data_IF_615670391084
#
_entry.id   IF_615670391084
#
_cell.length_a   1.000
_cell.length_b   1.000
_cell.length_c   1.000
_cell.angle_alpha   90.00
_cell.angle_beta   90.00
_cell.angle_gamma   90.00
#
_symmetry.space_group_name_H-M   'P 1'
#
loop_
_entity.id
_entity.type
_entity.pdbx_description
1 polymer ?
#
# COMPACT_ATOMS: atom_id res chain seq x y z
N UNK A 1 8.19 12.49 -7.96
CA UNK A 1 8.67 13.52 -7.36
C UNK A 1 8.99 12.63 -5.49
N UNK A 2 9.55 12.51 -5.36
CA UNK A 2 9.79 11.83 -3.55
C UNK A 2 9.33 13.12 -3.03
N UNK A 3 8.58 13.18 -2.30
CA UNK A 3 8.42 14.20 -1.04
C UNK A 3 8.62 14.28 0.67
N UNK A 4 9.69 15.06 0.74
CA UNK A 4 10.76 14.96 1.77
C UNK A 4 10.23 15.09 3.43
N UNK A 5 8.77 15.54 3.40
CA UNK A 5 8.01 15.24 5.14
C UNK A 5 7.64 13.94 5.11
N UNK A 6 7.83 13.46 6.27
CA UNK A 6 6.78 12.80 6.80
C UNK A 6 5.13 12.74 6.65
N UNK A 7 4.60 13.22 5.84
CA UNK A 7 3.39 13.95 5.41
C UNK A 7 2.86 12.61 4.90
N UNK A 8 1.80 12.10 5.03
CA UNK A 8 1.12 10.79 5.12
C UNK A 8 -0.24 11.62 4.49
N UNK A 9 -0.46 11.12 2.95
CA UNK A 9 -2.40 11.22 2.44
C UNK A 9 -2.97 9.66 2.85
N UNK A 10 -4.14 9.77 2.59
CA UNK A 10 -4.76 8.93 2.97
C UNK A 10 -6.78 8.61 2.37
N UNK A 11 -7.30 7.93 1.39
CA UNK A 11 -8.55 7.83 1.02
C UNK A 11 -9.50 6.54 1.20
N UNK A 12 -10.59 6.42 1.22
CA UNK A 12 -11.40 5.38 0.91
C UNK A 12 -11.01 4.71 -0.71
N UNK A 13 -11.52 3.83 -0.53
CA UNK A 13 -11.62 2.67 -1.80
C UNK A 13 -13.44 3.82 -2.78
N UNK A 14 -13.50 3.73 -3.92
CA UNK A 14 -13.72 4.51 -5.11
C UNK A 14 -14.83 3.67 -5.41
N UNK A 15 -14.78 2.23 -5.09
CA UNK A 15 -16.32 1.16 -5.17
C UNK A 15 -16.13 -0.03 -3.72
N UNK A 16 -17.17 -0.35 -4.10
CA UNK A 16 -17.14 -1.33 -2.72
C UNK A 16 -16.72 -2.47 -2.54
N UNK A 17 -16.20 -3.13 -2.97
CA UNK A 17 -15.26 -4.50 -3.66
C UNK A 17 -14.19 -3.99 -4.25
N UNK A 18 -13.40 -2.94 -3.63
CA UNK A 18 -12.31 -2.33 -3.99
C UNK A 18 -11.42 -1.76 -2.71
N UNK A 19 -10.07 -1.47 -2.79
CA UNK A 19 -8.66 -0.96 -2.51
C UNK A 19 -8.99 0.93 -2.18
N UNK A 20 -8.73 1.35 -1.14
CA UNK A 20 -7.75 2.58 -1.70
C UNK A 20 -5.89 2.22 -1.12
N UNK A 21 -5.38 2.75 -2.06
CA UNK A 21 -3.56 3.09 -1.67
C UNK A 21 -3.06 3.77 -2.30
N UNK A 22 -2.91 4.88 -0.94
CA UNK A 22 -1.54 6.28 -1.24
C UNK A 22 -0.45 5.79 -1.10
N UNK A 23 0.63 6.26 -1.69
CA UNK A 23 1.95 5.62 -1.41
C UNK A 23 3.03 7.06 -1.63
N UNK A 24 3.80 7.25 -0.56
CA UNK A 24 4.93 8.23 -0.72
C UNK A 24 6.43 7.57 -0.91
N UNK A 25 6.68 7.62 -1.52
CA UNK A 25 8.19 7.23 -2.00
C UNK A 25 9.23 7.65 -1.35
N UNK A 26 10.49 7.50 -0.08
CA UNK A 26 10.94 8.31 0.22
C UNK A 26 12.58 7.84 0.03
N UNK A 27 13.66 8.23 0.44
CA UNK A 27 14.81 7.77 -0.06
C UNK A 27 15.24 6.35 0.57
N UNK A 28 14.86 5.52 1.93
CA UNK A 28 14.92 4.56 2.54
C UNK A 28 13.60 3.74 2.31
N UNK A 29 12.69 4.16 2.14
CA UNK A 29 11.07 3.37 2.36
C UNK A 29 10.39 3.60 1.73
N UNK A 30 9.10 3.34 1.55
CA UNK A 30 7.92 3.64 0.93
C UNK A 30 6.92 3.65 2.35
N UNK A 31 5.84 4.76 2.74
CA UNK A 31 5.26 4.71 3.11
C UNK A 31 3.58 4.34 2.88
N UNK A 32 2.84 3.58 2.50
CA UNK A 32 1.41 2.94 2.40
C UNK A 32 0.60 3.75 3.53
N UNK A 33 -0.67 4.08 3.07
CA UNK A 33 -1.77 4.28 3.81
C UNK A 33 -2.86 2.95 2.52
N UNK A 34 -3.66 2.13 3.25
CA UNK A 34 -4.31 1.30 2.33
C UNK A 34 -5.84 1.14 3.19
N UNK A 35 -6.73 1.34 2.27
CA UNK A 35 -8.08 1.21 3.39
C UNK A 35 -8.94 0.17 2.10
N UNK A 36 -9.99 -0.48 2.60
CA UNK A 36 -10.84 -1.15 2.39
C UNK A 36 -12.26 -1.12 2.91
N UNK A 37 -13.54 -1.55 2.46
CA UNK A 37 -14.57 -0.99 3.19
C UNK A 37 -14.97 -2.63 3.73
N UNK A 38 -15.13 -2.13 5.55
CA UNK A 38 -15.40 -3.51 6.01
C UNK A 38 -16.70 -4.51 5.75
N UNK A 39 -17.56 -4.15 4.98
CA UNK A 39 -18.69 -4.50 4.39
C UNK A 39 -18.67 -5.52 3.36
N UNK A 40 -17.48 -5.46 2.68
CA UNK A 40 -17.17 -6.42 1.76
C UNK A 40 -16.34 -7.33 2.02
N UNK A 41 -16.68 -8.45 2.55
CA UNK A 41 -15.73 -9.87 2.32
C UNK A 41 -14.58 -10.35 1.79
N UNK A 42 -14.80 -10.06 0.64
CA UNK A 42 -13.60 -10.53 -0.45
C UNK A 42 -12.56 -9.11 -0.52
N UNK A 43 -12.50 -8.13 0.00
CA UNK A 43 -11.65 -7.07 0.63
C UNK A 43 -10.93 -7.35 2.07
N UNK A 44 -9.50 -6.65 2.06
CA UNK A 44 -8.94 -7.00 3.28
C UNK A 44 -7.81 -6.15 4.00
N UNK A 45 -7.91 -4.84 4.56
CA UNK A 45 -6.78 -4.19 3.99
C UNK A 45 -5.53 -4.65 5.22
N UNK A 46 -5.48 -5.40 6.06
CA UNK A 46 -4.50 -6.17 6.64
C UNK A 46 -3.99 -6.61 5.65
N UNK A 47 -4.55 -7.99 4.98
CA UNK A 47 -4.27 -8.70 4.28
C UNK A 47 -3.47 -8.11 2.90
N UNK A 48 -4.35 -7.15 2.05
CA UNK A 48 -4.19 -6.32 1.41
C UNK A 48 -2.19 -5.57 1.54
N UNK A 49 -2.30 -5.20 2.93
CA UNK A 49 -0.66 -4.27 3.31
C UNK A 49 0.12 -5.63 3.14
N UNK A 50 -0.18 -6.23 3.93
CA UNK A 50 0.76 -7.42 4.20
C UNK A 50 1.23 -7.99 2.69
N UNK A 51 0.22 -8.56 2.11
CA UNK A 51 0.87 -9.23 0.88
C UNK A 51 1.82 -8.02 -0.18
N UNK A 52 1.13 -7.00 -0.12
CA UNK A 52 2.26 -5.68 -0.92
C UNK A 52 3.50 -5.71 0.11
N UNK A 53 3.82 -5.89 1.49
CA UNK A 53 5.08 -5.56 1.70
C UNK A 53 6.00 -6.93 1.52
N UNK A 54 5.48 -8.08 1.02
CA UNK A 54 6.42 -9.47 0.80
C UNK A 54 6.42 -9.57 -0.65
N UNK A 55 5.10 -8.72 -1.68
CA UNK A 55 5.89 -8.59 -3.07
C UNK A 55 6.74 -7.35 -3.17
N UNK A 56 7.02 -6.42 -2.71
CA UNK A 56 7.88 -5.90 -2.86
C UNK A 56 9.15 -6.42 -2.24
N UNK A 57 9.44 -7.00 -1.49
CA UNK A 57 10.85 -8.04 -0.97
C UNK A 57 11.24 -8.39 -2.00
N UNK A 58 10.11 -9.59 -2.64
CA UNK A 58 10.44 -10.54 -3.32
C UNK A 58 10.87 -9.54 -4.47
N UNK A 59 10.41 -8.68 -5.11
CA UNK A 59 10.94 -7.85 -6.40
C UNK A 59 12.26 -7.20 -5.77
N UNK A 60 12.75 -6.84 -4.99
CA UNK A 60 13.43 -6.50 -4.23
C UNK A 60 15.35 -8.14 -4.87
N UNK A 61 14.61 -8.86 -3.95
CA UNK A 61 15.48 -10.42 -4.12
C UNK A 61 15.75 -10.61 -5.59
N UNK A 62 14.42 -10.49 -6.33
CA UNK A 62 14.25 -10.90 -7.89
C UNK A 62 15.48 -9.84 -8.54
N UNK A 63 15.31 -8.40 -8.31
CA UNK A 63 16.31 -7.46 -8.78
C UNK A 63 17.56 -7.22 -8.02
N UNK A 64 18.05 -7.97 -7.03
CA UNK A 64 19.26 -8.30 -6.54
C UNK A 64 20.04 -9.64 -6.91
N UNK A 65 19.47 -10.21 -7.76
CA UNK A 65 19.98 -11.39 -8.39
C UNK A 65 20.08 -11.36 -9.86
#
# INVERSE_FOLDING_TARGET
VPFKSASFMCYGPVVEDGYGCCYNPRQNDIMFACSSFKSCSDTCTKTFAQTLEQTLTDMKHVAEN
#
